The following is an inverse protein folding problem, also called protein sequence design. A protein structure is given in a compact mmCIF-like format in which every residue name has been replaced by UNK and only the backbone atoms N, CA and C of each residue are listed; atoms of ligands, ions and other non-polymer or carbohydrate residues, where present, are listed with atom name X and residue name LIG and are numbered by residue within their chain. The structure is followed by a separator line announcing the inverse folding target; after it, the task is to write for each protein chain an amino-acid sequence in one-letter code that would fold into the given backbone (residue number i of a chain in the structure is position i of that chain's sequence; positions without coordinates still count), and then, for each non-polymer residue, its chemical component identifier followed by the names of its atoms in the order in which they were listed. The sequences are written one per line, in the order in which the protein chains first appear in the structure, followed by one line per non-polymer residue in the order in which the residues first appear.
data_IF_801166906155
#
_entry.id   IF_801166906155
#
_cell.length_a   1.000
_cell.length_b   1.000
_cell.length_c   1.000
_cell.angle_alpha   90.00
_cell.angle_beta   90.00
_cell.angle_gamma   90.00
#
_symmetry.space_group_name_H-M   'P 1'
#
loop_
_entity.id
_entity.type
_entity.pdbx_description
1 polymer ?
#
# COMPACT_ATOMS: atom_id res chain seq x y z
N UNK A 1 -4.86 2.04 -11.06
CA UNK A 1 -4.89 2.53 -12.78
C UNK A 1 -5.93 3.12 -12.95
N UNK A 2 -6.11 4.39 -13.30
CA UNK A 2 -7.24 4.92 -13.10
C UNK A 2 -8.26 4.92 -14.23
N UNK A 3 -9.87 4.66 -14.36
CA UNK A 3 -10.56 4.54 -15.44
C UNK A 3 -10.71 5.71 -15.90
N UNK A 4 -10.58 6.97 -15.96
CA UNK A 4 -10.80 8.17 -15.95
C UNK A 4 -9.60 8.54 -16.81
N UNK A 5 -8.45 8.60 -16.79
CA UNK A 5 -7.07 8.98 -17.21
C UNK A 5 -6.91 7.98 -18.74
N UNK A 6 -7.45 6.73 -18.16
CA UNK A 6 -7.30 5.88 -19.40
C UNK A 6 -5.35 5.80 -19.61
N UNK A 7 -4.88 5.33 -20.51
CA UNK A 7 -3.59 4.64 -20.94
C UNK A 7 -2.76 5.98 -21.25
N UNK A 8 -3.09 7.22 -20.56
CA UNK A 8 -2.38 7.95 -21.14
C UNK A 8 -0.92 8.44 -20.23
N UNK A 9 0.47 8.23 -20.96
CA UNK A 9 1.71 8.74 -20.26
C UNK A 9 1.82 10.04 -20.09
N UNK A 10 1.70 10.98 -18.81
CA UNK A 10 2.11 12.44 -18.44
C UNK A 10 3.38 12.48 -18.17
N UNK A 11 4.02 11.33 -17.95
CA UNK A 11 5.57 11.77 -17.54
C UNK A 11 6.63 12.46 -18.80
N UNK A 12 6.99 12.97 -18.11
CA UNK A 12 8.18 13.83 -19.11
C UNK A 12 9.31 12.67 -19.47
N UNK A 13 9.47 12.68 -20.62
CA UNK A 13 10.80 11.80 -20.53
C UNK A 13 11.94 12.37 -20.02
N UNK A 14 12.89 11.50 -19.01
CA UNK A 14 14.05 12.19 -17.86
C UNK A 14 14.97 12.32 -19.27
N UNK A 15 14.82 13.83 -19.57
CA UNK A 15 15.73 14.16 -20.24
C UNK A 15 16.98 14.64 -19.42
N UNK A 16 18.41 14.55 -20.32
CA UNK A 16 19.47 14.85 -19.01
C UNK A 16 19.85 16.35 -19.14
N UNK A 17 20.06 16.50 -17.20
CA UNK A 17 19.88 17.88 -16.80
C UNK A 17 20.34 18.94 -17.73
N UNK A 18 21.44 18.41 -18.44
CA UNK A 18 22.45 19.73 -19.39
C UNK A 18 21.33 19.91 -20.74
N UNK A 19 20.35 19.74 -20.92
CA UNK A 19 19.45 20.20 -21.54
C UNK A 19 18.48 20.59 -21.51
N UNK A 20 18.49 20.86 -19.99
CA UNK A 20 17.55 21.92 -18.87
C UNK A 20 17.71 23.41 -19.14
N UNK A 21 19.10 23.50 -19.40
CA UNK A 21 19.70 25.15 -19.32
C UNK A 21 18.90 26.06 -20.67
N UNK A 22 18.01 25.51 -21.31
CA UNK A 22 17.19 26.38 -22.33
C UNK A 22 16.28 26.97 -21.15
N UNK A 23 16.07 28.13 -21.42
CA UNK A 23 15.23 28.87 -20.89
C UNK A 23 13.81 28.23 -21.33
N UNK A 24 12.68 27.53 -21.13
CA UNK A 24 11.34 27.53 -21.61
C UNK A 24 10.99 25.94 -21.69
N UNK A 25 11.67 25.07 -22.16
CA UNK A 25 11.72 23.17 -22.11
C UNK A 25 10.82 22.74 -21.30
N UNK A 26 10.33 23.69 -19.87
CA UNK A 26 9.80 22.99 -18.57
C UNK A 26 8.33 23.03 -18.07
N UNK A 27 7.77 23.55 -19.00
CA UNK A 27 5.89 23.72 -18.95
C UNK A 27 5.47 22.80 -18.77
N UNK A 28 4.50 22.39 -18.00
CA UNK A 28 3.68 21.12 -17.45
C UNK A 28 3.07 21.07 -19.26
N UNK A 29 3.27 20.26 -20.14
CA UNK A 29 2.36 20.26 -21.50
C UNK A 29 0.91 19.51 -21.16
N UNK A 30 -0.14 19.90 -20.00
CA UNK A 30 -1.11 19.71 -19.91
C UNK A 30 -1.73 20.60 -18.93
N UNK A 31 -3.25 20.68 -19.37
CA UNK A 31 -3.97 21.96 -18.77
C UNK A 31 -3.83 21.86 -16.87
N UNK A 32 -3.75 22.74 -16.57
CA UNK A 32 -4.38 23.09 -14.89
C UNK A 32 -5.86 22.37 -14.34
N UNK A 33 -6.44 21.86 -15.35
CA UNK A 33 -7.60 21.18 -15.26
C UNK A 33 -7.31 19.81 -15.31
N UNK A 34 -6.51 19.01 -16.52
CA UNK A 34 -5.91 17.91 -16.11
C UNK A 34 -4.67 17.39 -15.17
N UNK A 35 -4.08 18.45 -14.56
CA UNK A 35 -3.63 18.23 -13.56
C UNK A 35 -4.24 17.65 -12.44
N UNK A 36 -5.16 18.52 -11.47
CA UNK A 36 -6.07 18.74 -10.55
C UNK A 36 -6.71 17.10 -11.22
N UNK A 37 -7.31 17.26 -12.02
CA UNK A 37 -7.77 15.08 -12.12
C UNK A 37 -6.72 14.17 -11.97
N UNK A 38 -5.11 14.60 -12.23
CA UNK A 38 -4.00 13.61 -11.47
C UNK A 38 -4.68 13.70 -10.25
N UNK A 39 -4.23 14.52 -9.73
CA UNK A 39 -4.00 15.20 -8.05
C UNK A 39 -5.04 13.99 -7.38
N UNK A 40 -6.17 14.11 -7.95
CA UNK A 40 -7.47 14.01 -7.29
C UNK A 40 -7.39 12.33 -7.34
N UNK A 41 -6.73 11.61 -8.35
CA UNK A 41 -6.77 10.08 -8.43
C UNK A 41 -5.75 9.98 -7.82
N UNK A 42 -4.22 10.38 -7.60
CA UNK A 42 -3.47 10.24 -7.11
C UNK A 42 -4.21 9.83 -5.67
N UNK A 43 -4.52 10.83 -4.97
CA UNK A 43 -5.24 10.78 -3.47
C UNK A 43 -6.11 10.10 -3.58
N UNK A 44 -7.09 9.25 -4.19
CA UNK A 44 -7.89 8.05 -4.43
C UNK A 44 -6.77 6.59 -4.29
N UNK A 45 -5.89 7.01 -4.77
CA UNK A 45 -4.77 5.26 -4.87
C UNK A 45 -4.00 5.29 -3.66
N UNK A 46 -4.07 6.78 -3.34
CA UNK A 46 -3.36 6.89 -1.76
C UNK A 46 -4.09 6.24 -0.52
N UNK A 47 -5.43 6.55 -0.73
CA UNK A 47 -6.50 6.27 0.45
C UNK A 47 -7.08 4.72 0.10
N UNK A 48 -6.91 4.67 -1.12
CA UNK A 48 -7.68 3.17 -1.48
C UNK A 48 -6.31 2.73 -0.99
N UNK A 49 -5.25 2.65 -0.68
CA UNK A 49 -3.98 1.81 -0.81
C UNK A 49 -3.95 1.96 1.22
N UNK A 50 -4.04 2.88 1.70
CA UNK A 50 -4.27 3.01 3.11
C UNK A 50 -5.38 2.58 3.70
N UNK A 51 -6.32 2.80 3.55
CA UNK A 51 -7.58 1.94 3.93
C UNK A 51 -7.04 -0.04 3.73
N UNK A 52 -7.03 -0.52 2.75
CA UNK A 52 -6.27 -1.84 2.73
C UNK A 52 -5.20 -1.79 3.28
N UNK A 53 -4.12 -1.22 3.79
CA UNK A 53 -3.52 -1.56 4.67
C UNK A 53 -3.50 -1.50 6.02
N UNK A 54 -4.86 -0.39 6.29
CA UNK A 54 -5.34 -0.61 8.05
C UNK A 54 -6.29 -1.80 8.02
N UNK A 55 -6.84 -1.91 7.26
CA UNK A 55 -7.79 -3.21 7.52
C UNK A 55 -6.68 -5.07 7.60
N UNK A 56 -6.11 -4.93 6.51
CA UNK A 56 -4.90 -6.10 6.64
C UNK A 56 -4.61 -6.10 8.38
N UNK A 57 -3.73 -5.01 8.28
CA UNK A 57 -3.51 -4.38 9.60
C UNK A 57 -4.26 -5.14 11.24
N UNK A 58 -5.35 -4.37 10.96
CA UNK A 58 -6.37 -4.55 12.03
C UNK A 58 -6.67 -5.88 12.28
N UNK A 59 -6.83 -6.50 11.31
CA UNK A 59 -7.17 -8.20 11.35
C UNK A 59 -6.32 -8.79 11.42
N UNK A 60 -4.83 -8.45 11.58
CA UNK A 60 -3.62 -9.02 11.97
C UNK A 60 -3.01 -8.16 12.85
N UNK A 61 -3.87 -7.68 13.99
CA UNK A 61 -3.84 -7.08 15.31
C UNK A 61 -3.12 -7.78 16.34
N UNK A 62 -3.19 -9.12 16.56
CA UNK A 62 -2.52 -10.06 17.01
C UNK A 62 -1.31 -10.26 17.21
N UNK A 63 -1.06 -10.82 15.68
CA UNK A 63 0.16 -10.75 15.23
C UNK A 63 1.22 -9.45 15.48
N UNK A 64 0.57 -8.63 15.20
CA UNK A 64 0.95 -7.21 14.98
C UNK A 64 2.12 -7.25 16.77
N UNK A 65 1.05 -7.11 17.91
CA UNK A 65 1.52 -7.15 19.25
C UNK A 65 2.02 -8.28 19.56
N UNK A 66 2.62 -9.41 19.12
CA UNK A 66 3.25 -10.95 19.43
C UNK A 66 4.67 -10.39 18.23
N UNK A 67 4.76 -9.76 17.59
CA UNK A 67 5.91 -8.99 16.43
C UNK A 67 6.29 -7.99 17.71
N UNK A 68 5.43 -6.99 18.01
CA UNK A 68 5.91 -5.85 18.73
C UNK A 68 6.76 -6.09 19.95
N UNK A 69 6.26 -7.29 21.14
CA UNK A 69 6.61 -8.14 22.19
C UNK A 69 8.34 -8.28 21.76
N UNK A 70 8.13 -9.25 20.48
CA UNK A 70 8.93 -10.08 20.38
C UNK A 70 10.32 -8.77 20.01
N UNK A 71 10.28 -7.60 19.06
CA UNK A 71 11.08 -6.68 18.69
C UNK A 71 11.45 -5.91 20.11
N UNK A 72 10.71 -5.80 21.02
CA UNK A 72 11.19 -5.22 22.76
C UNK A 72 12.09 -6.10 22.89
N UNK A 73 11.92 -7.57 22.92
CA UNK A 73 12.85 -8.01 23.98
C UNK A 73 14.43 -8.59 22.84
N UNK A 74 14.07 -8.86 21.78
CA UNK A 74 15.70 -9.20 20.78
C UNK A 74 15.81 -7.57 20.26
N UNK A 75 15.55 -6.84 19.89
CA UNK A 75 15.97 -5.41 19.35
C UNK A 75 15.66 -5.89 17.79
N UNK A 76 15.83 -7.06 17.79
CA UNK A 76 16.15 -7.14 15.70
C UNK A 76 15.45 -8.61 15.46
N UNK A 77 14.50 -8.69 14.91
CA UNK A 77 14.05 -10.27 14.11
C UNK A 77 14.11 -10.30 12.66
N UNK A 78 15.22 -11.78 12.27
CA UNK A 78 15.48 -11.68 11.14
C UNK A 78 14.45 -12.07 10.52
N UNK A 79 14.61 -11.97 8.85
CA UNK A 79 13.60 -12.44 7.84
C UNK A 79 12.63 -13.69 7.50
N UNK A 80 13.57 -14.64 8.31
CA UNK A 80 13.03 -15.79 8.60
C UNK A 80 12.40 -16.24 9.74
N UNK A 81 13.01 -15.74 11.15
CA UNK A 81 12.10 -15.90 12.10
C UNK A 81 10.69 -15.13 12.34
N UNK A 82 10.58 -13.58 11.45
CA UNK A 82 9.48 -13.26 11.11
C UNK A 82 8.32 -14.11 10.48
N UNK A 83 8.97 -15.10 9.44
CA UNK A 83 7.94 -15.51 8.19
C UNK A 83 7.44 -16.75 9.38
N UNK A 84 8.54 -17.31 10.23
CA UNK A 84 7.94 -18.56 11.03
C UNK A 84 6.58 -18.05 11.78
N UNK A 85 6.97 -16.85 12.68
CA UNK A 85 5.83 -16.29 13.41
C UNK A 85 4.82 -15.86 12.71
N UNK A 86 4.71 -15.18 11.85
CA UNK A 86 3.59 -15.08 10.64
C UNK A 86 3.07 -16.37 10.40
N UNK A 87 3.48 -17.33 9.65
CA UNK A 87 3.18 -18.76 9.45
C UNK A 87 1.99 -19.70 10.59
N UNK A 88 2.74 -19.37 11.67
CA UNK A 88 2.14 -20.07 13.11
C UNK A 88 0.65 -19.07 13.64
N UNK A 89 0.66 -17.85 13.29
CA UNK A 89 -0.37 -17.02 13.56
C UNK A 89 -1.68 -17.24 12.74
N UNK A 90 -0.84 -17.38 11.25
CA UNK A 90 -1.61 -17.97 10.34
C UNK A 90 -2.49 -18.65 10.18
N UNK A 91 -2.23 -19.61 11.12
CA UNK A 91 -2.84 -21.42 11.40
C UNK A 91 -3.38 -21.37 12.32
N UNK A 92 -3.63 -20.64 12.99
CA UNK A 92 -4.54 -20.58 14.61
C UNK A 92 -6.04 -19.42 13.77
N UNK A 93 -5.76 -18.63 12.57
CA UNK A 93 -6.64 -17.79 12.32
C UNK A 93 -7.88 -18.55 11.17
N UNK A 94 -7.36 -19.65 10.71
CA UNK A 94 -8.38 -20.49 9.64
C UNK A 94 -9.12 -21.21 10.97
N UNK A 95 -8.73 -21.74 11.66
CA UNK A 95 -9.13 -22.33 13.40
C UNK A 95 -10.47 -21.56 13.68
N UNK A 96 -10.26 -20.31 13.97
CA UNK A 96 -11.74 -19.44 14.25
C UNK A 96 -12.26 -18.85 12.91
N UNK A 97 -11.80 -18.92 11.88
CA UNK A 97 -13.16 -18.69 10.80
C UNK A 97 -13.70 -20.07 10.53
N UNK A 98 -13.57 -20.76 10.62
CA UNK A 98 -14.08 -22.19 10.28
C UNK A 98 -15.08 -22.15 11.26
N UNK A 99 -14.78 -21.89 13.03
CA UNK A 99 -15.92 -21.99 14.03
C UNK A 99 -17.01 -20.68 14.09
N UNK A 100 -16.65 -19.33 13.50
CA UNK A 100 -17.93 -18.39 12.86
C UNK A 100 -18.66 -18.77 11.94
N UNK A 101 -18.16 -19.80 10.75
CA UNK A 101 -19.38 -20.13 9.61
C UNK A 101 -20.32 -21.08 10.40
N UNK A 102 -19.66 -22.37 11.56
CA UNK A 102 -20.53 -23.26 12.05
C UNK A 102 -21.51 -22.32 13.02
N UNK A 103 -21.75 -21.74 13.57
CA UNK A 103 -22.75 -20.48 14.52
C UNK A 103 -23.25 -20.17 13.78
N UNK A 104 -23.77 -19.97 12.34
CA UNK A 104 -25.52 -19.00 12.57
C UNK A 104 -26.26 -19.98 11.99
N UNK A 105 -26.61 -19.21 13.42
CA UNK A 105 -28.29 -19.87 13.05
C UNK A 105 -29.01 -19.67 11.57
N UNK A 106 -29.87 -20.29 11.15
CA UNK A 106 -30.68 -20.54 9.65
C UNK A 106 -32.02 -18.71 9.67
#
# INVERSE_FOLDING_TARGET
MSKKLGYVTFERERRPLFLELSPGMGAKDYSEETAREIDDEIRSIIDEAREKVRTILSKKKSLLETVARTLLEKETIEGDDLRELIKNHAGDNEGDQLREEANRPD
#
